data_IF_597616679909
#
_entry.id   IF_597616679909
#
_cell.length_a   1.000
_cell.length_b   1.000
_cell.length_c   1.000
_cell.angle_alpha   90.00
_cell.angle_beta   90.00
_cell.angle_gamma   90.00
#
_symmetry.space_group_name_H-M   'P 1'
#
loop_
_entity.id
_entity.type
_entity.pdbx_description
1 polymer ?
#
# COMPACT_ATOMS: atom_id res chain seq x y z
N UNK A 1 -7.55 13.66 19.97
CA UNK A 1 -6.07 13.77 19.51
C UNK A 1 -5.19 12.75 19.10
N UNK A 2 -4.59 11.62 19.74
CA UNK A 2 -4.27 10.48 19.63
C UNK A 2 -4.60 10.12 17.86
N UNK A 3 -5.62 9.55 17.96
CA UNK A 3 -6.33 8.57 16.86
C UNK A 3 -6.40 10.06 15.69
N UNK A 4 -6.00 11.07 15.93
CA UNK A 4 -6.02 11.81 14.86
C UNK A 4 -4.39 11.67 13.98
N UNK A 5 -3.19 11.45 15.23
CA UNK A 5 -2.09 11.57 14.58
C UNK A 5 -2.23 10.22 14.30
N UNK A 6 -2.49 9.36 14.15
CA UNK A 6 -2.49 7.65 13.30
C UNK A 6 -2.40 8.09 12.24
N UNK A 7 -3.33 8.58 11.59
CA UNK A 7 -3.76 8.58 10.22
C UNK A 7 -2.25 9.07 9.56
N UNK A 8 -2.16 10.43 9.38
CA UNK A 8 -0.48 10.74 8.79
C UNK A 8 0.48 9.64 9.14
N UNK A 9 0.76 9.45 10.27
CA UNK A 9 1.32 8.19 10.79
C UNK A 9 1.52 6.56 9.58
N UNK A 10 0.16 6.47 9.42
CA UNK A 10 0.36 5.29 8.79
C UNK A 10 0.64 5.42 7.52
N UNK A 11 0.04 6.50 6.91
CA UNK A 11 0.42 7.01 5.58
C UNK A 11 1.85 7.32 5.30
N UNK A 12 3.05 7.47 6.65
CA UNK A 12 4.08 7.37 6.01
C UNK A 12 4.78 6.56 6.41
N UNK A 13 4.64 5.31 7.02
CA UNK A 13 4.99 4.52 7.60
C UNK A 13 4.97 3.66 6.26
N UNK A 14 3.97 3.46 5.65
CA UNK A 14 2.93 2.63 4.45
C UNK A 14 3.88 3.18 3.10
N UNK A 15 4.34 4.40 3.09
CA UNK A 15 4.73 4.75 2.08
C UNK A 15 6.60 4.59 1.78
N UNK A 16 7.06 4.65 3.09
CA UNK A 16 8.47 3.69 3.14
C UNK A 16 8.45 2.47 2.82
N UNK A 17 7.83 1.58 3.31
CA UNK A 17 7.38 0.59 3.23
C UNK A 17 7.05 -0.13 1.68
N UNK A 18 6.13 0.42 1.40
CA UNK A 18 5.90 0.19 -0.14
C UNK A 18 6.82 0.19 -1.12
N UNK A 19 8.35 0.77 -1.27
CA UNK A 19 9.43 0.24 -1.82
C UNK A 19 10.03 -1.08 -1.73
N UNK A 20 9.71 -1.28 -0.33
CA UNK A 20 10.53 -2.59 -0.16
C UNK A 20 10.12 -3.78 -0.35
N UNK A 21 8.88 -3.80 -0.39
CA UNK A 21 7.80 -4.46 -0.88
C UNK A 21 7.91 -4.97 -2.29
N UNK A 22 7.68 -3.92 -2.89
CA UNK A 22 7.89 -3.76 -4.41
C UNK A 22 9.29 -4.35 -4.99
N UNK A 23 10.21 -3.49 -3.77
CA UNK A 23 11.72 -4.09 -4.26
C UNK A 23 11.80 -5.60 -4.22
N UNK A 24 11.07 -6.37 -3.23
CA UNK A 24 10.97 -8.08 -2.71
C UNK A 24 10.68 -8.57 -4.17
N UNK A 25 9.64 -8.08 -4.40
CA UNK A 25 8.63 -9.08 -5.81
C UNK A 25 9.65 -8.86 -7.18
N UNK A 26 10.36 -7.55 -6.77
CA UNK A 26 11.26 -7.26 -7.84
C UNK A 26 12.36 -8.32 -8.20
N UNK A 27 13.14 -8.97 -6.78
CA UNK A 27 14.24 -9.70 -6.50
C UNK A 27 13.62 -10.92 -6.76
N UNK A 28 11.98 -11.18 -6.18
CA UNK A 28 11.41 -12.76 -6.72
C UNK A 28 11.39 -13.23 -8.14
N UNK A 29 11.75 -11.82 -9.18
CA UNK A 29 10.91 -11.97 -10.52
C UNK A 29 12.52 -11.99 -11.28
N UNK A 30 13.55 -11.09 -10.72
CA UNK A 30 15.02 -11.08 -11.34
C UNK A 30 15.06 -12.32 -10.74
N UNK A 31 15.64 -12.98 -9.84
CA UNK A 31 16.26 -14.62 -9.04
C UNK A 31 15.16 -15.49 -8.49
N UNK A 32 14.33 -16.22 -9.14
CA UNK A 32 13.17 -16.80 -8.63
C UNK A 32 14.07 -18.07 -7.56
N UNK A 33 14.98 -18.78 -7.92
CA UNK A 33 16.03 -19.60 -7.43
C UNK A 33 16.82 -19.19 -5.71
N UNK A 34 16.96 -17.94 -6.03
CA UNK A 34 17.54 -17.23 -5.03
C UNK A 34 16.52 -16.95 -3.32
N UNK A 35 15.45 -16.18 -4.37
CA UNK A 35 14.00 -16.12 -3.76
C UNK A 35 13.70 -17.18 -2.80
N UNK A 36 13.49 -18.41 -3.65
CA UNK A 36 12.90 -19.32 -2.84
C UNK A 36 13.96 -19.81 -1.15
N UNK A 37 15.08 -19.57 -1.37
CA UNK A 37 16.29 -20.03 -0.58
C UNK A 37 16.60 -19.10 0.61
N UNK A 38 15.74 -17.55 0.52
CA UNK A 38 15.79 -16.92 1.23
C UNK A 38 15.07 -17.37 2.74
N UNK A 39 15.51 -17.50 4.03
CA UNK A 39 14.86 -18.26 4.70
C UNK A 39 13.76 -17.20 5.41
N UNK A 40 12.79 -18.19 6.12
CA UNK A 40 11.76 -17.71 7.06
C UNK A 40 12.15 -16.32 8.07
N UNK A 41 13.09 -16.56 8.53
CA UNK A 41 13.98 -15.66 9.61
C UNK A 41 13.99 -14.39 8.72
N UNK A 42 14.74 -14.01 7.64
CA UNK A 42 14.10 -13.04 7.00
C UNK A 42 13.02 -12.33 7.32
N UNK A 43 12.04 -12.81 6.94
CA UNK A 43 10.15 -12.37 7.36
C UNK A 43 9.93 -11.94 8.70
N UNK A 44 10.66 -12.79 9.43
CA UNK A 44 10.26 -11.81 10.78
C UNK A 44 11.53 -10.86 11.31
N UNK A 45 12.64 -10.91 10.35
CA UNK A 45 13.45 -9.76 10.85
C UNK A 45 12.90 -8.43 10.38
N UNK A 46 12.45 -8.86 9.38
CA UNK A 46 11.73 -7.23 8.31
C UNK A 46 10.24 -6.77 9.12
N UNK A 47 9.59 -7.78 9.48
CA UNK A 47 8.51 -7.54 10.24
C UNK A 47 8.23 -6.38 11.63
N UNK A 48 9.97 -7.19 12.38
CA UNK A 48 10.76 -6.04 13.41
C UNK A 48 11.08 -5.19 12.80
N UNK A 49 11.61 -4.91 12.07
CA UNK A 49 12.13 -3.59 11.37
C UNK A 49 11.09 -2.55 11.17
N UNK A 50 10.00 -3.06 10.79
CA UNK A 50 8.76 -2.50 9.92
C UNK A 50 8.03 -1.99 11.46
N UNK A 51 8.14 -2.54 12.48
CA UNK A 51 7.09 -2.49 13.47
C UNK A 51 8.49 -1.24 14.31
N UNK A 52 9.53 -0.91 14.13
CA UNK A 52 10.48 0.09 14.90
C UNK A 52 9.80 1.00 13.95
N UNK A 53 10.33 1.00 12.87
CA UNK A 53 10.11 2.09 11.90
C UNK A 53 8.17 2.92 12.43
N UNK A 54 7.47 1.89 12.23
CA UNK A 54 6.46 2.85 12.79
C UNK A 54 6.15 3.28 14.22
N UNK A 55 6.86 2.87 15.00
CA UNK A 55 6.77 2.99 16.56
C UNK A 55 7.61 4.45 16.30
N UNK A 56 9.20 4.68 15.46
CA UNK A 56 9.75 5.92 15.57
C UNK A 56 9.05 6.76 15.12
N UNK A 57 7.84 6.62 13.90
CA UNK A 57 7.74 7.52 12.78
C UNK A 57 6.38 7.85 13.55
N UNK A 58 5.78 6.96 14.68
CA UNK A 58 4.55 7.37 15.42
C UNK A 58 5.05 8.59 16.61
N UNK A 59 6.12 8.01 17.14
CA UNK A 59 6.59 8.72 18.64
C UNK A 59 7.05 10.80 18.10
N UNK A 60 7.86 10.32 16.78
CA UNK A 60 8.22 11.67 16.08
C UNK A 60 6.81 12.46 15.76
N UNK A 61 6.42 11.75 15.22
CA UNK A 61 4.53 12.66 15.30
C UNK A 61 3.98 13.08 15.99
N UNK A 62 3.62 12.13 17.08
CA UNK A 62 3.11 12.77 18.25
C UNK A 62 3.72 13.98 18.73
N UNK A 63 5.17 14.03 18.77
CA UNK A 63 5.82 15.04 19.48
C UNK A 63 5.72 16.02 18.64
N UNK A 64 5.95 16.19 17.14
CA UNK A 64 5.61 17.36 16.48
C UNK A 64 4.58 18.04 16.78
N UNK A 65 3.33 16.99 16.52
CA UNK A 65 1.61 16.90 16.57
C UNK A 65 1.41 18.00 17.64
N UNK A 66 2.48 17.38 19.07
CA UNK A 66 2.04 18.48 20.25
C UNK A 66 2.65 19.54 20.57
N UNK A 67 3.32 19.79 19.06
CA UNK A 67 3.88 21.25 18.75
C UNK A 67 3.22 22.42 17.79
N UNK A 68 1.99 21.83 17.65
CA UNK A 68 0.99 22.39 16.48
C UNK A 68 0.19 23.84 17.31
N UNK A 69 -0.54 23.99 16.37
CA UNK A 69 -1.88 25.03 16.75
C UNK A 69 -2.91 24.69 18.12
N UNK A 70 -2.66 25.64 19.34
CA UNK A 70 -3.59 24.92 20.51
C UNK A 70 -4.92 24.73 20.09
N UNK A 71 -5.12 25.59 19.13
CA UNK A 71 -7.00 25.68 18.62
C UNK A 71 -6.97 25.11 17.35
N UNK A 72 -8.11 24.26 16.67
CA UNK A 72 -8.11 23.65 15.81
C UNK A 72 -9.67 23.31 16.13
N UNK A 73 -9.89 24.60 14.70
CA UNK A 73 -11.36 25.15 14.19
C UNK A 73 -12.30 23.46 13.55
N UNK A 74 -11.57 22.62 13.48
CA UNK A 74 -11.87 21.44 12.41
C UNK A 74 -10.81 20.10 12.81
N UNK A 75 -12.10 19.24 12.93
CA UNK A 75 -10.73 17.56 13.64
C UNK A 75 -10.15 17.77 11.86
N UNK A 76 -9.69 17.93 11.83
CA UNK A 76 -8.46 17.68 10.07
C UNK A 76 -7.27 17.04 10.62
N UNK A 77 -6.85 15.90 9.94
CA UNK A 77 -5.44 15.34 10.33
C UNK A 77 -4.44 16.40 10.55
N UNK A 78 -4.34 17.10 9.13
CA UNK A 78 -3.44 17.95 9.17
C UNK A 78 -3.28 19.46 10.11
N UNK A 79 -4.47 19.89 10.61
CA UNK A 79 -4.27 20.88 11.09
C UNK A 79 -3.91 21.11 12.46
N UNK A 80 -3.33 19.85 12.69
CA UNK A 80 -2.05 19.97 14.18
C UNK A 80 -0.83 19.69 13.79
N UNK A 81 -0.66 20.07 12.45
CA UNK A 81 0.82 19.97 11.96
C UNK A 81 1.09 21.65 11.26
N UNK A 82 2.21 21.89 11.32
CA UNK A 82 3.25 23.34 11.46
C UNK A 82 3.01 22.72 9.56
N UNK A 83 2.46 24.14 8.81
CA UNK A 83 2.83 23.87 7.43
C UNK A 83 4.01 23.13 6.72
N UNK A 84 5.46 23.78 7.04
CA UNK A 84 6.56 22.90 6.74
C UNK A 84 6.35 21.77 6.95
N UNK A 85 5.96 20.94 8.15
CA UNK A 85 5.73 19.63 8.72
C UNK A 85 4.74 19.04 7.79
N UNK A 86 4.07 19.77 7.61
CA UNK A 86 2.85 19.03 6.73
C UNK A 86 3.67 19.12 4.94
N UNK A 87 4.24 19.83 4.64
CA UNK A 87 5.14 19.61 3.13
C UNK A 87 6.01 18.43 3.65
N UNK A 88 6.46 18.52 4.62
CA UNK A 88 7.40 17.39 4.42
C UNK A 88 6.96 15.84 4.67
N UNK A 89 5.87 15.42 5.20
CA UNK A 89 5.00 14.46 5.45
C UNK A 89 4.41 14.21 3.65
N UNK A 90 3.96 15.07 3.40
CA UNK A 90 3.17 15.09 1.69
C UNK A 90 4.87 14.55 0.95
N UNK A 91 5.45 15.32 1.33
CA UNK A 91 6.63 14.87 0.17
C UNK A 91 7.15 13.34 0.41
N UNK A 92 7.41 13.22 1.64
CA UNK A 92 8.21 11.27 1.70
C UNK A 92 6.71 10.56 1.67
N UNK A 93 5.79 11.09 1.82
CA UNK A 93 4.05 9.71 1.13
C UNK A 93 4.60 9.82 -0.17
N UNK A 94 4.87 10.90 -1.35
CA UNK A 94 4.88 11.14 -2.43
C UNK A 94 6.10 10.16 -3.39
N UNK A 95 7.14 10.67 -2.30
CA UNK A 95 8.47 9.95 -2.98
C UNK A 95 8.51 8.61 -2.34
N UNK A 96 8.00 8.00 -1.46
CA UNK A 96 7.73 6.70 -0.98
C UNK A 96 7.37 5.54 -2.36
N UNK A 97 5.64 6.31 -2.42
CA UNK A 97 4.68 5.80 -3.61
C UNK A 97 5.44 5.99 -5.05
N UNK A 98 5.93 7.36 -4.77
CA UNK A 98 6.83 7.36 -6.73
C UNK A 98 7.52 5.91 -6.77
N UNK A 99 8.75 6.20 -5.63
CA UNK A 99 10.05 4.82 -5.45
C UNK A 99 8.94 3.02 -5.81
N UNK A 100 8.23 3.25 -5.21
CA UNK A 100 7.18 2.13 -5.20
C UNK A 100 6.90 1.47 -6.75
N UNK A 101 6.28 2.94 -7.45
CA UNK A 101 5.75 2.79 -8.81
C UNK A 101 6.88 2.70 -10.02
N UNK A 102 7.96 3.18 -9.77
CA UNK A 102 9.26 2.75 -10.52
C UNK A 102 9.81 1.25 -10.40
N UNK A 103 9.64 0.88 -9.36
CA UNK A 103 9.85 -0.70 -8.78
C UNK A 103 9.15 -1.70 -9.87
N UNK A 104 7.73 -1.26 -9.64
CA UNK A 104 6.70 -1.93 -10.39
C UNK A 104 7.05 -1.59 -11.68
N UNK A 105 7.32 -0.34 -12.27
CA UNK A 105 7.21 -0.03 -13.93
C UNK A 105 8.50 -1.57 -13.87
N UNK A 106 9.60 -1.09 -13.65
CA UNK A 106 11.05 -2.22 -13.39
C UNK A 106 10.69 -3.82 -13.40
N UNK A 107 9.60 -4.23 -12.81
CA UNK A 107 9.29 -5.41 -12.77
C UNK A 107 8.62 -5.50 -14.07
N UNK A 108 7.43 -4.91 -14.50
CA UNK A 108 6.99 -5.45 -15.81
C UNK A 108 7.84 -4.94 -16.61
N UNK A 109 8.92 -4.19 -17.03
CA UNK A 109 10.08 -4.18 -18.24
C UNK A 109 10.62 -5.70 -18.02
N UNK A 110 11.67 -5.83 -16.77
CA UNK A 110 11.79 -6.99 -16.62
C UNK A 110 11.09 -9.12 -16.54
N UNK A 111 9.86 -8.34 -16.80
CA UNK A 111 9.15 -9.45 -17.02
C UNK A 111 8.88 -9.74 -18.80
N UNK A 112 8.67 -8.28 -19.48
CA UNK A 112 8.41 -8.37 -20.73
C UNK A 112 9.97 -8.87 -21.58
N UNK A 113 10.95 -8.21 -20.56
CA UNK A 113 12.49 -9.17 -21.20
C UNK A 113 12.64 -10.21 -21.12
N UNK A 114 12.03 -10.75 -20.23
CA UNK A 114 12.04 -12.63 -20.39
C UNK A 114 11.31 -12.81 -21.12
N UNK A 115 10.07 -12.66 -21.39
CA UNK A 115 9.27 -13.18 -22.37
C UNK A 115 9.51 -13.13 -23.60
N UNK A 116 10.31 -12.04 -23.99
CA UNK A 116 11.14 -11.91 -25.41
C UNK A 116 12.09 -12.72 -25.56
N UNK A 117 12.60 -12.80 -24.38
CA UNK A 117 14.38 -13.70 -24.53
C UNK A 117 13.60 -15.00 -24.95
N UNK A 118 12.54 -15.60 -24.04
CA UNK A 118 12.12 -17.38 -23.98
C UNK A 118 11.39 -17.49 -26.02
N UNK A 119 10.37 -16.54 -25.95
CA UNK A 119 10.08 -16.55 -27.66
C UNK A 119 10.99 -16.50 -28.48
N UNK A 120 11.96 -16.34 -28.34
CA UNK A 120 13.65 -16.20 -29.44
C UNK A 120 13.91 -17.64 -29.44
N UNK A 121 14.50 -17.49 -27.41
CA UNK A 121 15.56 -19.02 -27.59
C UNK A 121 14.61 -20.18 -27.89
N UNK A 122 13.57 -20.13 -27.13
CA UNK A 122 13.00 -22.03 -27.08
C UNK A 122 11.58 -21.97 -28.37
N UNK A 123 11.03 -21.09 -28.67
CA UNK A 123 10.25 -21.21 -30.07
C UNK A 123 8.70 -21.64 -28.89
N UNK A 124 8.71 -21.32 -27.74
CA UNK A 124 7.66 -22.03 -26.69
C UNK A 124 6.82 -21.23 -26.80
N UNK A 125 5.75 -21.56 -26.52
CA UNK A 125 4.26 -20.57 -26.37
C UNK A 125 4.39 -20.16 -24.74
N UNK A 126 4.23 -18.79 -25.05
CA UNK A 126 4.30 -17.57 -24.15
C UNK A 126 3.19 -18.29 -23.41
N UNK A 127 3.96 -18.48 -21.61
CA UNK A 127 2.70 -18.94 -20.66
C UNK A 127 1.87 -17.89 -20.47
N UNK A 128 0.93 -18.07 -20.31
CA UNK A 128 -0.11 -16.95 -19.69
C UNK A 128 -0.24 -16.04 -18.43
N UNK A 129 0.96 -17.17 -17.69
CA UNK A 129 0.81 -16.64 -16.25
C UNK A 129 1.73 -15.72 -16.45
N UNK A 130 2.67 -15.50 -17.21
CA UNK A 130 3.96 -14.28 -16.70
C UNK A 130 2.66 -13.34 -17.27
N UNK A 131 1.99 -13.47 -18.55
CA UNK A 131 1.75 -12.29 -19.06
C UNK A 131 0.35 -11.81 -18.31
N UNK A 132 -0.52 -12.48 -17.20
CA UNK A 132 -1.27 -12.05 -16.20
C UNK A 132 -0.75 -11.96 -15.33
N UNK A 133 1.01 -12.16 -15.02
CA UNK A 133 1.48 -11.10 -13.79
C UNK A 133 2.12 -9.83 -14.18
N UNK A 134 2.54 -9.71 -15.20
CA UNK A 134 2.58 -8.10 -16.19
C UNK A 134 1.35 -7.37 -15.67
N UNK A 135 0.41 -7.73 -16.43
CA UNK A 135 -0.93 -7.32 -16.73
C UNK A 135 -1.45 -6.28 -15.03
N UNK A 136 -0.88 -7.44 -14.25
CA UNK A 136 -1.12 -7.14 -12.69
C UNK A 136 -0.83 -5.82 -11.93
N UNK A 137 0.67 -6.08 -12.03
CA UNK A 137 1.65 -5.37 -11.30
C UNK A 137 1.69 -3.49 -12.44
N UNK A 138 1.74 -3.97 -13.98
CA UNK A 138 1.03 -2.44 -14.55
C UNK A 138 -0.31 -1.76 -13.88
N UNK A 139 -1.52 -2.62 -13.83
CA UNK A 139 -2.69 -2.14 -13.44
C UNK A 139 -2.08 -1.44 -11.72
N UNK A 140 -1.68 -2.08 -11.38
CA UNK A 140 -1.12 -1.58 -9.87
C UNK A 140 -0.32 -0.14 -9.82
N UNK A 141 0.25 -0.12 -10.40
CA UNK A 141 1.20 0.73 -10.58
C UNK A 141 0.64 1.80 -11.63
N UNK A 142 -0.19 1.64 -12.54
CA UNK A 142 -1.29 2.94 -13.12
C UNK A 142 -1.71 3.33 -12.04
N UNK A 143 -2.76 2.62 -11.26
CA UNK A 143 -3.50 2.70 -10.39
C UNK A 143 -2.85 4.13 -9.00
N UNK A 144 -2.05 3.25 -8.19
CA UNK A 144 -0.95 3.83 -7.69
C UNK A 144 -0.65 5.47 -7.82
N UNK A 145 -0.39 5.78 -9.18
CA UNK A 145 0.10 6.95 -9.89
C UNK A 145 -1.18 7.80 -9.79
N UNK A 146 -2.40 7.09 -10.25
CA UNK A 146 -3.84 8.19 -10.71
C UNK A 146 -4.19 8.32 -8.73
N UNK A 147 -4.43 7.51 -8.31
CA UNK A 147 -4.77 7.35 -6.75
C UNK A 147 -4.04 8.50 -6.16
N UNK A 148 -2.52 8.02 -5.93
CA UNK A 148 -1.77 8.35 -5.27
C UNK A 148 -0.70 9.50 -5.34
N UNK A 149 0.02 9.72 -6.24
CA UNK A 149 1.04 10.00 -6.28
C UNK A 149 0.61 11.26 -7.21
N UNK A 150 -0.12 11.55 -8.46
CA UNK A 150 -0.91 12.50 -8.85
C UNK A 150 -1.60 13.76 -7.53
N UNK A 151 -2.16 12.92 -6.73
CA UNK A 151 -3.06 13.75 -5.54
C UNK A 151 -2.28 14.43 -4.81
N UNK A 152 -1.20 13.47 -4.25
CA UNK A 152 -0.31 14.19 -3.44
C UNK A 152 0.49 14.87 -3.94
N UNK A 153 1.04 14.82 -5.13
CA UNK A 153 2.08 16.15 -5.35
C UNK A 153 1.30 17.14 -5.91
N UNK A 154 -0.13 17.17 -6.19
CA UNK A 154 -0.55 18.13 -6.24
C UNK A 154 -0.81 18.93 -4.76
N UNK A 155 -1.32 18.12 -3.80
CA UNK A 155 -1.47 18.97 -2.43
C UNK A 155 -0.33 19.23 -2.08
N UNK A 156 1.05 18.22 -2.25
CA UNK A 156 2.23 19.31 -1.53
C UNK A 156 2.80 20.67 -2.37
N UNK A 157 2.60 20.47 -3.83
CA UNK A 157 2.67 21.68 -4.76
C UNK A 157 2.02 22.81 -3.93
N UNK A 158 0.67 22.58 -3.49
CA UNK A 158 -0.30 23.31 -3.04
C UNK A 158 -0.10 23.94 -2.07
N UNK A 159 0.26 22.84 -1.11
CA UNK A 159 0.62 23.49 0.35
C UNK A 159 1.97 24.50 0.46
N UNK A 160 2.61 24.31 -0.56
CA UNK A 160 4.03 24.86 -0.84
C UNK A 160 3.86 26.59 -1.59
N UNK A 161 2.65 26.30 -2.04
CA UNK A 161 2.29 27.85 -2.65
C UNK A 161 1.84 28.94 -1.42
N UNK A 162 0.56 28.22 -0.92
CA UNK A 162 0.16 28.73 0.44
C UNK A 162 0.79 28.75 1.64
N UNK A 163 1.98 27.97 1.79
CA UNK A 163 2.61 28.95 2.68
C UNK A 163 3.67 29.68 2.33
N UNK A 164 4.46 29.98 0.52
CA UNK A 164 4.97 31.50 0.22
C UNK A 164 4.02 32.73 0.20
N UNK A 165 2.86 32.43 -0.45
CA UNK A 165 1.63 33.38 -0.49
C UNK A 165 1.47 34.13 0.91
N UNK A 166 1.36 33.10 2.51
CA UNK A 166 1.19 33.79 3.42
C UNK A 166 2.51 34.23 4.04
N UNK A 167 3.48 34.10 3.59
CA UNK A 167 4.79 34.68 4.28
C UNK A 167 5.02 35.88 3.34
N UNK A 168 5.07 35.80 2.03
CA UNK A 168 5.24 37.25 0.98
C UNK A 168 3.98 38.03 1.30
N UNK A 169 2.87 38.03 1.31
CA UNK A 169 1.70 38.55 1.48
C UNK A 169 0.52 38.86 2.44
N UNK A 170 0.96 38.64 3.26
CA UNK A 170 0.43 38.40 4.49
C UNK A 170 -1.16 37.97 4.81
N UNK A 171 -1.44 36.85 3.93
CA UNK A 171 -2.62 36.16 3.57
C UNK A 171 -3.09 35.87 5.15
N UNK A 172 -4.51 36.34 5.32
CA UNK A 172 -5.25 36.31 6.62
C UNK A 172 -6.41 34.80 6.35
N UNK A 173 -6.70 33.83 7.24
CA UNK A 173 -6.75 32.63 7.09
C UNK A 173 -8.01 32.18 6.43
N UNK A 174 -8.85 33.37 6.33
CA UNK A 174 -10.42 33.87 6.11
C UNK A 174 -10.41 32.77 4.22
N UNK A 175 -9.37 32.89 3.66
CA UNK A 175 -9.29 33.32 2.23
C UNK A 175 -9.34 31.60 2.03
N UNK A 176 -8.62 30.94 3.32
CA UNK A 176 -7.75 29.70 2.82
C UNK A 176 -9.31 28.10 3.39
N UNK A 177 -10.18 28.64 3.94
CA UNK A 177 -11.63 27.27 3.60
C UNK A 177 -12.07 26.59 2.48
N UNK A 178 -11.89 27.04 1.46
CA UNK A 178 -12.10 26.25 -0.23
C UNK A 178 -11.01 25.45 0.19
N UNK A 179 -10.26 25.96 0.59
CA UNK A 179 -8.80 24.77 0.97
C UNK A 179 -8.73 23.36 1.53
N UNK A 180 -9.58 23.54 2.94
CA UNK A 180 -9.53 22.25 3.53
C UNK A 180 -10.56 21.67 2.63
N UNK A 181 -11.45 21.86 1.58
CA UNK A 181 -12.55 21.36 1.45
C UNK A 181 -11.66 20.30 -0.18
N UNK A 182 -10.81 20.87 -0.89
CA UNK A 182 -10.02 20.10 -1.90
C UNK A 182 -9.48 19.21 -1.40
N UNK A 183 -8.22 19.53 -0.18
CA UNK A 183 -7.36 18.42 0.54
C UNK A 183 -8.44 17.63 1.33
N UNK A 184 -9.60 17.73 1.49
CA UNK A 184 -10.30 16.34 2.07
C UNK A 184 -10.96 15.43 0.97
N UNK A 185 -11.09 16.47 0.08
CA UNK A 185 -11.29 15.12 -1.00
C UNK A 185 -10.32 14.54 -1.84
N UNK A 186 -8.97 15.20 -1.61
CA UNK A 186 -7.69 14.18 -2.52
C UNK A 186 -7.67 12.68 -0.83
N UNK A 187 -7.74 13.64 0.25
CA UNK A 187 -7.28 12.37 1.15
C UNK A 187 -8.62 11.13 0.73
N UNK A 188 -10.01 11.81 0.46
CA UNK A 188 -10.88 10.60 0.57
C UNK A 188 -10.60 9.87 -0.83
N UNK A 189 -9.62 10.74 -1.73
CA UNK A 189 -9.55 9.90 -3.06
C UNK A 189 -8.50 9.04 -2.92
N UNK A 190 -7.57 9.73 -2.16
CA UNK A 190 -6.04 8.80 -1.69
C UNK A 190 -6.80 7.53 -0.99
N UNK A 191 -7.79 7.42 -0.22
CA UNK A 191 -8.24 6.16 0.83
C UNK A 191 -8.81 5.33 0.05
N UNK A 192 -9.09 5.49 -1.45
CA UNK A 192 -9.39 4.42 -1.80
C UNK A 192 -8.36 3.36 -2.68
N UNK A 193 -7.09 3.72 -2.62
CA UNK A 193 -5.76 2.30 -2.97
C UNK A 193 -5.78 1.70 -2.40
N UNK A 194 -5.56 1.70 -1.01
CA UNK A 194 -5.19 0.79 0.12
C UNK A 194 -6.29 -0.39 0.12
N UNK A 195 -7.39 -0.26 -0.29
CA UNK A 195 -8.88 -0.75 -0.15
C UNK A 195 -9.27 -1.21 -1.64
N UNK A 196 -8.77 -0.49 -2.89
CA UNK A 196 -8.36 -1.79 -4.50
C UNK A 196 -7.35 -2.61 -4.49
N UNK A 197 -6.25 -1.99 -3.91
CA UNK A 197 -5.13 -2.51 -3.59
C UNK A 197 -5.20 -4.47 -3.34
N UNK A 198 -6.21 -4.65 -1.26
CA UNK A 198 -6.82 -5.54 -1.32
C UNK A 198 -7.65 -6.10 -2.05
N UNK A 199 -8.42 -5.92 -2.88
CA UNK A 199 -9.29 -6.27 -3.24
C UNK A 199 -8.92 -6.89 -5.12
N UNK A 200 -7.90 -6.09 -5.40
CA UNK A 200 -7.35 -6.58 -6.80
C UNK A 200 -6.21 -8.11 -6.09
N UNK A 201 -5.63 -8.13 -4.86
CA UNK A 201 -5.04 -8.64 -4.72
C UNK A 201 -5.80 -10.42 -4.06
N UNK A 202 -7.05 -9.71 -3.67
CA UNK A 202 -7.80 -11.00 -3.16
C UNK A 202 -8.58 -11.58 -4.50
N UNK A 203 -8.99 -10.70 -5.65
CA UNK A 203 -9.61 -11.89 -6.40
C UNK A 203 -8.00 -12.42 -7.48
N UNK A 204 -7.25 -11.73 -7.51
CA UNK A 204 -5.80 -12.51 -8.08
C UNK A 204 -5.58 -13.85 -7.34
N UNK A 205 -5.41 -14.29 -5.82
CA UNK A 205 -5.01 -14.89 -5.55
C UNK A 205 -5.58 -15.92 -5.44
N UNK A 206 -5.40 -17.17 -6.04
CA UNK A 206 -6.77 -18.55 -6.16
C UNK A 206 -6.70 -19.20 -4.56
N UNK A 207 -5.88 -18.91 -3.71
CA UNK A 207 -5.62 -19.36 -2.21
C UNK A 207 -6.75 -17.86 -1.11
N UNK A 208 -6.58 -17.01 -1.87
CA UNK A 208 -6.84 -15.90 -0.72
C UNK A 208 -8.13 -15.65 -1.36
N UNK A 209 -8.58 -15.67 -2.42
CA UNK A 209 -10.33 -16.10 -3.20
C UNK A 209 -10.65 -17.51 -2.83
N UNK A 210 -10.37 -18.36 -2.45
CA UNK A 210 -10.75 -19.89 -1.11
C UNK A 210 -10.88 -19.52 -0.04
N UNK A 211 -9.94 -18.92 0.38
CA UNK A 211 -10.08 -18.69 2.04
C UNK A 211 -11.21 -17.50 1.94
N UNK A 212 -11.43 -16.77 1.11
CA UNK A 212 -12.77 -15.70 1.30
C UNK A 212 -13.85 -15.98 0.96
N UNK A 213 -14.14 -16.97 0.36
CA UNK A 213 -15.68 -18.09 -0.21
C UNK A 213 -15.81 -18.92 0.87
N UNK A 214 -14.06 -19.39 1.40
CA UNK A 214 -15.28 -20.37 2.68
C UNK A 214 -15.60 -19.34 3.67
N UNK A 215 -14.91 -17.89 4.32
CA UNK A 215 -14.99 -17.50 5.41
C UNK A 215 -17.16 -16.97 4.99
N UNK A 216 -17.51 -16.25 4.01
CA UNK A 216 -18.26 -15.85 3.71
C UNK A 216 -19.51 -17.58 3.29
N UNK A 217 -19.29 -18.39 2.84
CA UNK A 217 -19.55 -19.43 2.51
C UNK A 217 -20.25 -20.21 3.86
N UNK A 218 -19.38 -19.99 5.07
CA UNK A 218 -19.81 -20.34 6.30
C UNK A 218 -20.75 -19.82 7.07
N UNK A 219 -20.45 -18.34 6.68
CA UNK A 219 -21.03 -17.52 7.73
C UNK A 219 -22.96 -17.26 7.23
N UNK A 220 -22.80 -17.68 5.67
CA UNK A 220 -24.14 -17.93 4.90
C UNK A 220 -24.91 -19.76 6.02
N UNK A 221 -24.20 -20.34 6.20
CA UNK A 221 -24.76 -21.44 6.36
C UNK A 221 -25.02 -21.53 7.99
N UNK A 222 -24.04 -20.68 9.00
CA UNK A 222 -24.49 -20.82 10.22
C UNK A 222 -25.97 -19.39 10.51
N UNK A 223 -26.51 -19.01 9.40
CA UNK A 223 -27.69 -18.66 9.39
C UNK A 223 -28.91 -19.46 9.28
N UNK A 224 -28.57 -20.22 8.60
CA UNK A 224 -29.64 -21.47 8.02
C UNK A 224 -29.79 -22.73 8.57
N UNK A 225 -29.13 -23.16 9.65
CA UNK A 225 -29.18 -25.17 10.50
C UNK A 225 -29.23 -24.24 11.98
N UNK A 226 -30.07 -23.91 12.44
CA UNK A 226 -30.22 -24.27 13.84
C UNK A 226 -31.25 -25.30 13.82
N UNK A 227 -31.39 -26.29 13.19
CA UNK A 227 -31.62 -28.18 13.64
C UNK A 227 -31.29 -28.89 12.36
N UNK A 228 -30.14 -29.61 12.88
CA UNK A 228 -29.85 -30.93 13.17
C UNK A 228 -28.59 -31.52 12.93
N UNK A 229 -28.63 -32.60 14.05
CA UNK A 229 -27.70 -33.14 14.20
C UNK A 229 -25.80 -33.37 13.73
N UNK A 230 -25.40 -33.88 15.11
CA UNK A 230 -24.07 -33.86 15.24
C UNK A 230 -23.51 -34.76 14.66
N UNK A 231 -22.11 -34.85 13.82
CA UNK A 231 -21.32 -36.02 13.51
C UNK A 231 -20.03 -35.09 13.31
N UNK A 232 -18.86 -35.99 14.10
CA UNK A 232 -18.00 -35.87 13.88
C UNK A 232 -16.58 -36.41 12.83
N UNK A 233 -16.62 -35.57 11.49
CA UNK A 233 -15.81 -36.20 10.85
C UNK A 233 -14.20 -35.85 11.02
N UNK A 234 -13.52 -36.59 11.51
CA UNK A 234 -11.92 -36.55 11.74
C UNK A 234 -11.55 -35.66 10.65
N UNK A 235 -10.74 -34.16 10.78
CA UNK A 235 -10.42 -33.80 10.11
C UNK A 235 -8.37 -34.06 10.05
N UNK A 236 -8.73 -34.99 9.01
CA UNK A 236 -7.14 -35.78 8.83
C UNK A 236 -6.34 -34.42 7.86
N UNK A 237 -5.20 -34.14 9.24
CA UNK A 237 -4.26 -32.82 7.98
C UNK A 237 -3.56 -33.82 7.52
N UNK A 238 -3.42 -33.90 6.09
CA UNK A 238 -2.46 -34.73 5.04
C UNK A 238 -1.49 -33.33 5.25
N UNK A 239 -0.21 -33.95 5.65
CA UNK A 239 1.09 -33.44 4.89
C UNK A 239 1.16 -33.51 3.63
N UNK A 240 1.01 -32.43 2.91
CA UNK A 240 1.72 -31.86 1.48
C UNK A 240 3.02 -31.71 0.93
N UNK A 241 4.10 -32.57 1.73
CA UNK A 241 5.08 -32.29 1.12
C UNK A 241 5.58 -32.81 -0.11
N UNK A 242 6.21 -32.27 -1.19
CA UNK A 242 6.86 -32.36 -2.03
C UNK A 242 6.09 -33.12 -3.35
N UNK A 243 6.27 -32.09 -4.61
CA UNK A 243 6.17 -32.48 -5.71
C UNK A 243 5.44 -31.90 -6.93
N UNK A 244 6.80 -30.65 -7.33
CA UNK A 244 6.43 -30.13 -9.27
C UNK A 244 7.78 -30.32 -9.09
N UNK A 245 8.44 -30.29 -9.35
CA UNK A 245 9.65 -30.54 -11.07
C UNK A 245 8.89 -29.44 -11.88
N UNK A 246 9.15 -28.60 -12.43
CA UNK A 246 9.57 -28.56 -13.57
C UNK A 246 10.77 -26.69 -13.53
#
# INVERSE_FOLDING_TARGET
>A
RPHIVLIPTLGVVVSILLPFIAFDRFIAVLRPFYYYKMDSHCACKLAGLITLVFICCGITLFIVGLRGSDRVEHCHPLDFFSGNTITIFLSIVWFGHLASVLLYAAVVVVIEMKIREQSKTLKLPIDYRFRAIEKTFAVFAVLTVILIVVPIAFLAAYENVITMLKNVYGLRDEHVVDLHAISRLVLKFTSLNPTLNVVCYAFKHKQIHRGFRQVFSKKISKVSTSLSHYQPTLTRLGAKSSILTI
#
